data_IF_883983221118
#
_entry.id   IF_883983221118
#
_cell.length_a   1.000
_cell.length_b   1.000
_cell.length_c   1.000
_cell.angle_alpha   90.00
_cell.angle_beta   90.00
_cell.angle_gamma   90.00
#
_symmetry.space_group_name_H-M   'P 1'
#
loop_
_entity.id
_entity.type
_entity.pdbx_description
1 polymer ?
#
# COMPACT_ATOMS: atom_id res chain seq x y z
N UNK A 1 15.07 67.13 -73.24
CA UNK A 1 14.47 67.15 -72.19
C UNK A 1 15.00 65.49 -71.77
N UNK A 2 15.60 65.22 -70.63
CA UNK A 2 15.88 63.62 -70.24
C UNK A 2 15.56 63.07 -68.99
N UNK A 3 14.19 62.26 -69.48
CA UNK A 3 13.47 61.96 -68.41
C UNK A 3 14.24 61.08 -67.27
N UNK A 4 14.63 61.12 -66.11
CA UNK A 4 15.53 60.43 -64.64
C UNK A 4 14.19 59.38 -64.94
N UNK A 5 14.35 58.39 -64.92
CA UNK A 5 13.68 56.27 -64.54
C UNK A 5 14.54 56.40 -62.63
N UNK A 6 12.98 56.87 -61.99
CA UNK A 6 13.82 56.48 -60.35
C UNK A 6 13.51 54.79 -59.99
N UNK A 7 14.68 54.16 -59.77
CA UNK A 7 14.67 52.81 -59.80
C UNK A 7 14.40 53.02 -58.04
N UNK A 8 12.85 51.53 -57.75
CA UNK A 8 12.22 51.86 -56.46
C UNK A 8 13.33 50.63 -55.70
N UNK A 9 14.24 50.81 -54.99
CA UNK A 9 14.47 49.32 -54.32
C UNK A 9 13.56 48.82 -53.36
N UNK A 10 13.10 48.03 -53.52
CA UNK A 10 12.04 46.66 -52.25
C UNK A 10 13.10 46.07 -50.97
N UNK A 11 13.01 46.81 -50.72
CA UNK A 11 13.96 46.15 -48.85
C UNK A 11 13.14 45.14 -48.32
N UNK A 12 13.26 44.00 -49.01
CA UNK A 12 11.92 42.82 -47.76
C UNK A 12 12.74 42.04 -46.87
N UNK A 13 12.42 42.60 -45.68
CA UNK A 13 12.87 41.85 -44.37
C UNK A 13 12.69 40.57 -44.09
N UNK A 14 14.07 40.37 -44.07
CA UNK A 14 14.43 39.32 -43.61
C UNK A 14 13.64 38.56 -42.24
N UNK A 15 12.66 38.09 -42.51
CA UNK A 15 11.66 37.73 -41.07
C UNK A 15 12.71 36.59 -40.59
N UNK A 16 13.62 36.73 -39.48
CA UNK A 16 14.49 35.27 -38.65
C UNK A 16 13.29 34.37 -38.18
N UNK A 17 12.44 33.62 -38.17
CA UNK A 17 12.16 32.53 -37.58
C UNK A 17 12.74 32.32 -36.95
N UNK A 18 12.79 32.89 -35.62
CA UNK A 18 13.18 32.11 -34.23
C UNK A 18 12.35 30.83 -33.75
N UNK A 19 12.99 29.93 -34.38
CA UNK A 19 12.43 28.73 -33.58
C UNK A 19 12.80 28.38 -32.50
N UNK A 20 11.86 28.99 -31.48
CA UNK A 20 11.73 28.42 -30.00
C UNK A 20 12.01 27.04 -29.73
N UNK A 21 13.17 26.45 -30.09
CA UNK A 21 13.10 25.45 -29.14
C UNK A 21 11.94 25.52 -27.78
N UNK A 22 10.91 25.39 -27.90
CA UNK A 22 10.31 24.68 -26.49
C UNK A 22 11.32 23.92 -26.18
N UNK A 23 11.96 23.58 -25.09
CA UNK A 23 12.61 23.19 -24.13
C UNK A 23 11.41 21.83 -23.62
N UNK A 24 10.95 21.25 -24.07
CA UNK A 24 10.09 19.92 -23.69
C UNK A 24 10.60 19.96 -22.23
N UNK A 25 10.54 20.14 -21.06
CA UNK A 25 10.50 19.61 -20.13
C UNK A 25 10.29 17.97 -19.87
N UNK A 26 11.64 17.44 -19.62
CA UNK A 26 12.04 15.63 -20.04
C UNK A 26 10.85 15.30 -18.89
N UNK A 27 9.87 14.68 -19.94
CA UNK A 27 8.82 13.66 -18.80
C UNK A 27 9.43 12.47 -18.28
N UNK A 28 8.73 12.86 -17.13
CA UNK A 28 9.35 11.73 -16.37
C UNK A 28 8.56 10.45 -16.95
N UNK A 29 9.76 8.82 -17.14
CA UNK A 29 9.24 7.73 -17.83
C UNK A 29 7.93 7.04 -17.04
N UNK A 30 8.23 7.27 -15.63
CA UNK A 30 7.12 6.24 -14.27
C UNK A 30 6.14 7.05 -13.85
N UNK A 31 4.98 6.81 -13.93
CA UNK A 31 3.82 7.58 -12.73
C UNK A 31 4.02 6.62 -11.81
N UNK A 32 4.15 7.28 -10.60
CA UNK A 32 4.12 6.61 -9.01
C UNK A 32 2.51 7.25 -8.75
N UNK A 33 1.32 6.29 -8.98
CA UNK A 33 0.05 6.59 -8.26
C UNK A 33 -0.44 6.22 -7.18
N UNK A 34 -1.26 7.11 -6.12
CA UNK A 34 -1.83 6.88 -4.80
C UNK A 34 -3.53 7.35 -4.83
N UNK A 35 -3.94 6.34 -4.12
CA UNK A 35 -5.56 6.31 -4.54
C UNK A 35 -5.86 7.60 -3.39
N UNK A 36 -5.44 7.49 -2.53
CA UNK A 36 -6.35 9.21 -1.84
C UNK A 36 -4.93 9.72 -0.53
N UNK A 37 -4.92 10.65 -0.15
CA UNK A 37 -4.18 10.87 0.97
C UNK A 37 -4.60 10.03 2.35
N UNK A 38 -3.40 9.07 2.65
CA UNK A 38 -3.39 8.06 3.89
C UNK A 38 -2.27 7.95 4.27
N UNK A 39 -1.70 7.91 5.28
CA UNK A 39 -0.51 7.64 6.32
C UNK A 39 0.18 6.08 5.67
N UNK A 40 -0.26 5.47 4.88
CA UNK A 40 0.45 4.18 4.35
C UNK A 40 0.67 4.71 2.99
N UNK A 41 0.06 5.07 2.20
CA UNK A 41 0.38 5.80 0.60
C UNK A 41 1.69 6.71 1.14
N UNK A 42 1.38 8.03 2.11
CA UNK A 42 2.72 8.63 1.91
C UNK A 42 4.03 7.37 2.05
N UNK A 43 4.02 6.75 3.16
CA UNK A 43 4.95 5.50 3.39
C UNK A 43 5.51 4.62 1.81
N UNK A 44 4.15 4.36 1.08
CA UNK A 44 4.68 4.07 -0.59
C UNK A 44 5.36 5.11 -0.83
N UNK A 45 5.06 6.27 -1.16
CA UNK A 45 5.52 7.21 -2.31
C UNK A 45 6.83 7.47 -1.39
N UNK A 46 7.40 7.92 -0.17
CA UNK A 46 8.83 7.59 -0.07
C UNK A 46 9.43 6.08 -0.59
N UNK A 47 9.06 5.40 -1.11
CA UNK A 47 9.94 4.12 -1.61
C UNK A 47 10.13 4.80 -2.64
N UNK A 48 8.95 5.14 -3.98
CA UNK A 48 8.90 5.18 -4.75
C UNK A 48 9.82 6.78 -5.58
N UNK A 49 10.28 7.66 -4.74
CA UNK A 49 11.01 8.96 -4.28
C UNK A 49 12.60 8.46 -4.28
N UNK A 50 12.46 7.04 -3.64
CA UNK A 50 14.20 6.61 -3.14
C UNK A 50 14.48 5.98 -4.45
N UNK A 51 13.64 5.04 -5.07
CA UNK A 51 14.08 4.53 -6.20
C UNK A 51 14.32 5.14 -6.88
N UNK A 52 13.70 6.27 -7.49
CA UNK A 52 14.32 7.23 -8.43
C UNK A 52 15.55 7.99 -8.54
N UNK A 53 15.61 7.85 -6.89
CA UNK A 53 16.90 8.40 -6.61
C UNK A 53 18.27 7.19 -7.07
N UNK A 54 17.97 6.38 -6.63
CA UNK A 54 19.30 5.23 -6.67
C UNK A 54 19.18 4.53 -8.20
N UNK A 55 17.81 4.57 -8.59
CA UNK A 55 18.44 4.32 -10.44
C UNK A 55 18.44 5.63 -11.43
N UNK A 56 18.76 6.52 -10.55
CA UNK A 56 19.02 8.17 -11.63
C UNK A 56 17.85 8.16 -12.73
N UNK A 57 16.43 8.09 -11.75
CA UNK A 57 14.99 8.25 -13.05
C UNK A 57 14.26 8.89 -12.17
N UNK A 58 13.76 10.08 -13.07
CA UNK A 58 12.67 11.01 -12.89
C UNK A 58 10.91 10.01 -12.43
N UNK A 59 10.45 10.06 -11.77
CA UNK A 59 9.22 9.10 -11.19
C UNK A 59 8.55 10.15 -10.75
N UNK A 60 7.27 10.79 -11.68
CA UNK A 60 5.97 11.66 -10.99
C UNK A 60 5.12 10.87 -10.12
N UNK A 61 5.08 11.62 -8.93
CA UNK A 61 3.85 11.46 -7.96
C UNK A 61 2.45 12.15 -8.10
N UNK A 62 1.84 11.17 -8.19
CA UNK A 62 0.23 11.94 -8.00
C UNK A 62 -0.56 10.61 -7.20
N UNK A 63 -1.14 11.89 -6.39
CA UNK A 63 -2.05 11.13 -5.56
C UNK A 63 -3.83 11.73 -5.53
N UNK A 64 -4.65 10.61 -5.73
CA UNK A 64 -5.91 10.89 -5.87
C UNK A 64 -6.53 11.53 -4.72
N UNK A 65 -7.85 11.26 -5.09
CA UNK A 65 -9.21 12.27 -4.05
C UNK A 65 -9.53 10.93 -3.41
N UNK A 66 -10.10 9.94 -3.75
CA UNK A 66 -10.74 8.84 -3.39
C UNK A 66 -10.34 7.46 -3.65
N UNK A 67 -10.24 6.73 -2.59
CA UNK A 67 -10.36 4.82 -2.24
C UNK A 67 -11.19 4.44 -3.48
N UNK A 68 -11.64 4.56 -4.96
CA UNK A 68 -12.55 3.82 -5.78
C UNK A 68 -11.92 3.69 -6.84
N UNK A 69 -12.18 2.58 -7.46
CA UNK A 69 -11.70 2.37 -8.98
C UNK A 69 -12.05 3.06 -10.03
N UNK A 70 -13.03 3.78 -9.77
CA UNK A 70 -13.62 5.00 -10.61
C UNK A 70 -12.80 6.16 -10.61
N UNK A 71 -12.60 6.64 -9.49
CA UNK A 71 -11.78 7.81 -9.33
C UNK A 71 -10.02 7.46 -9.82
N UNK A 72 -9.28 6.45 -9.46
CA UNK A 72 -8.28 5.72 -10.48
C UNK A 72 -8.05 6.09 -11.82
N UNK A 73 -9.26 5.10 -12.01
CA UNK A 73 -9.82 4.74 -13.31
C UNK A 73 -9.18 6.16 -14.93
N UNK A 74 -10.46 7.01 -13.85
CA UNK A 74 -10.66 8.56 -14.53
C UNK A 74 -8.85 9.55 -14.22
N UNK A 75 -8.16 9.16 -13.01
CA UNK A 75 -7.15 10.19 -12.73
C UNK A 75 -6.17 9.44 -14.07
N UNK A 76 -5.62 8.05 -13.74
CA UNK A 76 -4.80 7.38 -14.14
C UNK A 76 -5.05 7.29 -15.86
N UNK A 77 -6.17 7.57 -16.93
CA UNK A 77 -6.45 7.63 -18.09
C UNK A 77 -6.04 9.03 -18.31
N UNK A 78 -6.19 10.19 -17.77
CA UNK A 78 -6.28 11.54 -17.88
C UNK A 78 -4.42 11.74 -17.89
N UNK A 79 -3.84 11.13 -16.83
CA UNK A 79 -2.71 11.16 -16.66
C UNK A 79 -1.72 10.78 -18.23
N UNK A 80 -2.58 9.25 -18.20
CA UNK A 80 -1.59 8.26 -19.40
C UNK A 80 -1.30 9.12 -20.50
N UNK A 81 -2.76 10.15 -21.22
CA UNK A 81 -2.24 10.91 -22.32
C UNK A 81 -0.59 12.15 -22.38
N UNK A 82 -0.09 12.00 -21.08
CA UNK A 82 1.00 12.55 -20.86
C UNK A 82 2.22 12.31 -21.51
N UNK A 83 1.87 11.00 -21.70
CA UNK A 83 3.10 9.99 -22.24
C UNK A 83 4.09 9.44 -21.61
N UNK A 84 3.55 8.95 -20.52
CA UNK A 84 4.33 7.97 -19.75
C UNK A 84 4.92 6.52 -20.15
N UNK A 85 5.70 5.84 -19.98
CA UNK A 85 5.70 4.41 -19.88
C UNK A 85 5.76 3.60 -19.49
N UNK A 86 5.35 3.97 -18.10
CA UNK A 86 5.16 3.21 -16.89
C UNK A 86 4.33 3.63 -16.11
N UNK A 87 3.48 2.56 -15.38
CA UNK A 87 2.47 3.48 -13.98
C UNK A 87 3.05 2.23 -13.00
N UNK A 88 3.49 2.58 -12.06
CA UNK A 88 3.03 2.25 -10.42
C UNK A 88 1.14 2.53 -9.75
N UNK A 89 0.61 1.43 -9.74
CA UNK A 89 -0.69 1.53 -9.18
C UNK A 89 -1.01 0.83 -8.01
N UNK A 90 -2.33 1.40 -7.44
CA UNK A 90 -3.08 0.41 -5.90
C UNK A 90 -4.37 0.00 -6.93
N UNK A 91 -4.67 -1.12 -6.95
CA UNK A 91 -5.71 -1.55 -7.78
C UNK A 91 -6.94 -1.42 -7.08
N UNK A 92 -7.80 0.02 -6.89
CA UNK A 92 -9.06 -0.16 -6.08
C UNK A 92 -9.95 -0.98 -6.28
N UNK A 93 -10.33 -1.55 -7.21
CA UNK A 93 -10.81 -2.93 -7.23
C UNK A 93 -10.19 -3.97 -8.19
N UNK A 94 -10.08 -5.43 -7.36
CA UNK A 94 -9.61 -6.21 -8.24
C UNK A 94 -9.69 -6.81 -9.04
N UNK A 95 -11.52 -6.73 -9.86
CA UNK A 95 -11.72 -7.10 -10.80
C UNK A 95 -11.59 -5.73 -12.39
N UNK A 96 -12.05 -4.80 -11.51
CA UNK A 96 -12.14 -3.25 -12.38
C UNK A 96 -11.11 -3.07 -13.15
N UNK A 97 -9.51 -3.52 -12.16
CA UNK A 97 -8.06 -2.84 -12.82
C UNK A 97 -8.18 -3.52 -13.54
N UNK A 98 -8.41 -4.43 -14.38
CA UNK A 98 -7.72 -5.34 -15.69
C UNK A 98 -8.65 -4.92 -16.48
N UNK A 99 -9.22 -4.17 -16.85
CA UNK A 99 -9.63 -3.47 -18.14
C UNK A 99 -8.49 -2.44 -18.35
N UNK A 100 -8.37 -1.11 -17.32
CA UNK A 100 -8.40 0.26 -16.96
C UNK A 100 -6.23 -1.00 -17.81
N UNK A 101 -5.65 -1.66 -17.40
CA UNK A 101 -4.42 -1.90 -17.43
C UNK A 101 -4.45 -3.09 -18.86
N UNK A 102 -5.53 -3.30 -19.14
CA UNK A 102 -5.46 -3.82 -20.63
C UNK A 102 -5.67 -2.60 -21.84
N UNK A 103 -5.92 -1.81 -21.56
CA UNK A 103 -5.94 -0.28 -22.40
C UNK A 103 -4.49 0.01 -21.99
N UNK A 104 -4.43 0.40 -21.23
CA UNK A 104 -2.42 1.02 -21.21
C UNK A 104 -1.28 0.01 -21.42
N UNK A 105 -1.56 -1.13 -21.41
CA UNK A 105 -1.22 -2.15 -22.35
C UNK A 105 -0.89 -2.14 -24.01
N UNK A 106 -2.39 -1.63 -24.49
CA UNK A 106 -2.53 -1.64 -25.75
C UNK A 106 -1.72 -0.22 -26.44
N UNK A 107 -1.79 0.82 -25.54
CA UNK A 107 -0.50 1.95 -25.56
C UNK A 107 0.52 1.72 -25.13
N UNK A 108 1.29 0.38 -25.36
CA UNK A 108 2.26 0.24 -24.84
C UNK A 108 3.01 0.73 -23.28
N UNK A 109 2.16 1.27 -22.36
CA UNK A 109 2.36 1.55 -20.57
C UNK A 109 2.77 -0.05 -19.99
N UNK A 110 3.99 -0.41 -19.26
CA UNK A 110 3.91 -1.05 -18.36
C UNK A 110 3.59 -0.76 -17.45
N UNK A 111 2.74 -1.53 -16.79
CA UNK A 111 1.66 -1.27 -15.59
C UNK A 111 2.49 -2.21 -13.75
N UNK A 112 2.92 -2.07 -13.07
CA UNK A 112 3.24 -2.93 -11.86
C UNK A 112 2.13 -2.57 -10.50
N UNK A 113 1.67 -3.53 -10.42
CA UNK A 113 0.47 -2.72 -9.14
C UNK A 113 1.28 -2.68 -7.74
N UNK A 114 1.07 -2.29 -6.81
CA UNK A 114 1.04 -2.34 -5.28
C UNK A 114 0.14 -2.56 -4.24
N UNK A 115 0.36 -3.33 -3.05
CA UNK A 115 -0.66 -3.32 -1.78
C UNK A 115 -1.29 -4.16 -2.23
N UNK A 116 -2.30 -4.11 -3.41
CA UNK A 116 -3.66 -4.79 -3.37
C UNK A 116 -3.29 -6.02 -4.73
N UNK A 117 -3.95 -6.84 -4.75
CA UNK A 117 -3.73 -7.82 -5.65
C UNK A 117 -5.16 -8.01 -6.90
N UNK A 118 -4.47 -7.76 -8.29
CA UNK A 118 -5.78 -7.89 -9.27
C UNK A 118 -5.95 -9.28 -8.86
N UNK A 119 -7.44 -9.83 -9.33
CA UNK A 119 -7.85 -10.64 -10.04
C UNK A 119 -7.26 -11.28 -11.52
N UNK A 120 -6.69 -13.14 -11.08
CA UNK A 120 -6.05 -13.26 -12.23
C UNK A 120 -7.34 -14.41 -12.73
N UNK A 121 -7.02 -14.33 -14.28
CA UNK A 121 -6.05 -13.74 -14.81
C UNK A 121 -6.13 -12.01 -15.26
N UNK A 122 -4.62 -11.54 -15.37
CA UNK A 122 -4.52 -10.31 -14.97
C UNK A 122 -3.36 -9.89 -16.15
N UNK A 123 -3.35 -8.91 -16.72
CA UNK A 123 -2.52 -8.47 -17.69
C UNK A 123 -0.65 -7.38 -16.76
N UNK A 124 -1.33 -7.74 -15.15
CA UNK A 124 -0.20 -6.98 -14.50
C UNK A 124 0.87 -7.88 -14.08
N UNK A 125 2.00 -7.65 -14.46
CA UNK A 125 3.18 -9.19 -14.55
C UNK A 125 3.57 -9.25 -12.70
N UNK A 126 3.49 -8.04 -12.29
CA UNK A 126 3.78 -8.18 -10.29
C UNK A 126 2.79 -7.23 -9.81
N UNK A 127 2.63 -7.82 -8.69
CA UNK A 127 1.94 -6.93 -7.40
C UNK A 127 2.95 -7.17 -6.49
N UNK A 128 3.12 -5.72 -5.92
CA UNK A 128 4.59 -5.67 -4.80
C UNK A 128 3.52 -5.75 -3.67
N UNK A 129 3.31 -6.14 -2.54
CA UNK A 129 2.40 -6.12 -1.31
C UNK A 129 2.89 -7.46 -0.32
N UNK A 130 2.24 -7.22 0.53
CA UNK A 130 2.33 -7.94 1.87
C UNK A 130 1.81 -9.06 1.57
N UNK A 131 2.03 -10.14 1.88
CA UNK A 131 0.73 -11.59 1.70
C UNK A 131 0.03 -11.69 3.10
N UNK A 132 -1.16 -10.76 2.52
CA UNK A 132 -1.89 -9.98 3.50
C UNK A 132 -2.80 -11.18 4.42
N UNK A 133 -3.18 -12.64 3.53
CA UNK A 133 -3.98 -13.92 4.42
C UNK A 133 -2.80 -14.40 5.42
N UNK A 134 -1.61 -14.80 4.61
CA UNK A 134 -0.50 -15.39 5.57
C UNK A 134 0.06 -14.30 6.76
N UNK A 135 -0.11 -12.56 6.61
CA UNK A 135 0.21 -12.08 7.72
C UNK A 135 -1.25 -11.61 8.67
N UNK A 136 -2.02 -11.67 8.24
CA UNK A 136 -3.46 -12.21 9.28
C UNK A 136 -3.50 -13.73 9.93
N UNK A 137 -2.84 -14.86 9.40
CA UNK A 137 -2.84 -16.01 10.01
C UNK A 137 -1.93 -15.93 11.02
N UNK A 138 -0.75 -15.80 10.73
CA UNK A 138 0.48 -15.46 11.79
C UNK A 138 0.16 -14.32 13.31
N UNK A 139 -0.41 -13.09 12.74
CA UNK A 139 -1.48 -12.24 13.48
C UNK A 139 -1.99 -13.24 14.47
N UNK A 140 -3.01 -14.05 14.18
CA UNK A 140 -3.79 -14.66 14.85
C UNK A 140 -3.31 -15.77 15.70
N UNK A 141 -2.34 -16.46 14.95
CA UNK A 141 -1.42 -17.88 15.68
C UNK A 141 -0.91 -17.26 17.03
N UNK A 142 -0.19 -16.17 16.91
CA UNK A 142 0.18 -15.35 17.95
C UNK A 142 -0.38 -14.97 19.12
N UNK A 143 -1.63 -14.25 18.70
CA UNK A 143 -2.80 -13.88 19.64
C UNK A 143 -3.34 -14.96 20.75
N UNK A 144 -3.28 -16.11 19.71
CA UNK A 144 -3.71 -17.58 20.23
C UNK A 144 -2.81 -17.87 21.59
N UNK A 145 -2.02 -18.04 21.09
CA UNK A 145 -0.36 -18.46 21.69
C UNK A 145 -0.49 -17.25 22.82
N UNK A 146 -0.70 -16.41 22.65
CA UNK A 146 -0.43 -15.45 24.08
C UNK A 146 -1.70 -15.38 24.77
N UNK A 147 -2.54 -15.91 24.31
CA UNK A 147 -4.27 -16.22 25.14
C UNK A 147 -3.94 -17.43 25.81
N UNK A 148 -3.01 -18.84 25.42
CA UNK A 148 -2.88 -19.70 26.42
C UNK A 148 -3.65 -21.01 25.54
N UNK A 149 -4.24 -20.84 23.94
CA UNK A 149 -4.39 -22.12 23.07
C UNK A 149 -6.07 -22.22 23.75
N UNK A 150 -6.72 -20.78 24.40
CA UNK A 150 -8.08 -21.10 25.02
C UNK A 150 -8.29 -19.72 25.03
N UNK A 151 -9.78 -19.25 24.91
CA UNK A 151 -11.01 -17.94 24.88
C UNK A 151 -11.26 -17.55 23.66
N UNK A 152 -11.81 -16.23 23.97
CA UNK A 152 -12.92 -15.75 23.05
C UNK A 152 -12.28 -14.38 22.50
N UNK A 153 -12.06 -14.42 20.88
CA UNK A 153 -11.96 -13.32 20.63
C UNK A 153 -12.55 -12.36 19.80
N UNK A 154 -12.61 -11.14 20.28
CA UNK A 154 -13.41 -9.57 19.16
C UNK A 154 -13.01 -10.04 18.12
N UNK A 155 -13.28 -9.98 16.86
CA UNK A 155 -12.53 -9.95 15.37
C UNK A 155 -13.09 -8.41 15.09
N UNK A 156 -11.89 -7.62 14.93
CA UNK A 156 -12.20 -5.88 14.25
C UNK A 156 -11.50 -5.90 13.32
N UNK A 157 -12.85 -5.36 12.29
CA UNK A 157 -12.24 -5.40 10.64
C UNK A 157 -12.10 -4.09 10.11
N UNK A 158 -11.80 -3.21 9.54
CA UNK A 158 -11.87 -2.12 9.09
C UNK A 158 -13.34 -2.13 7.79
N UNK A 159 -13.29 -1.86 6.19
CA UNK A 159 -14.00 -1.90 5.08
C UNK A 159 -14.21 -3.28 5.08
N UNK A 160 -15.62 -4.27 5.13
CA UNK A 160 -15.57 -5.38 4.52
C UNK A 160 -15.95 -5.80 2.48
N UNK A 161 -16.22 -4.18 1.96
CA UNK A 161 -15.85 -4.29 0.28
C UNK A 161 -14.26 -4.17 0.16
N UNK A 162 -13.53 -3.94 0.88
CA UNK A 162 -11.93 -3.84 0.52
C UNK A 162 -11.57 -5.25 0.56
N UNK A 163 -10.75 -5.77 -0.73
CA UNK A 163 -10.24 -6.79 -0.99
C UNK A 163 -9.52 -7.58 0.37
N UNK A 164 -8.38 -6.88 0.97
CA UNK A 164 -7.53 -6.94 1.52
C UNK A 164 -8.44 -7.69 3.46
N UNK A 165 -9.37 -6.72 3.83
CA UNK A 165 -10.16 -6.74 4.53
C UNK A 165 -10.94 -8.26 4.98
N UNK A 166 -11.56 -8.74 3.06
CA UNK A 166 -11.45 -10.45 3.23
C UNK A 166 -10.61 -11.18 3.25
N UNK A 167 -9.28 -11.14 2.95
CA UNK A 167 -8.52 -12.05 2.75
C UNK A 167 -7.86 -11.56 4.38
N UNK A 168 -8.24 -11.04 5.21
CA UNK A 168 -7.39 -10.91 6.77
C UNK A 168 -8.28 -11.82 7.53
N UNK A 169 -9.65 -11.33 7.09
CA UNK A 169 -10.98 -12.20 7.82
C UNK A 169 -10.68 -13.68 7.63
N UNK A 170 -10.56 -14.00 6.06
CA UNK A 170 -10.55 -15.42 5.87
C UNK A 170 -9.06 -16.00 6.45
N UNK A 171 -7.96 -15.24 6.27
CA UNK A 171 -6.91 -16.11 7.19
C UNK A 171 -6.98 -15.91 9.05
N UNK A 172 -7.99 -15.41 9.09
CA UNK A 172 -8.28 -15.59 10.92
C UNK A 172 -9.23 -16.27 11.23
N UNK A 173 -10.23 -16.57 10.31
CA UNK A 173 -11.22 -17.52 10.57
C UNK A 173 -10.49 -19.11 10.12
N UNK A 174 -9.82 -19.18 9.35
CA UNK A 174 -9.01 -20.33 8.81
C UNK A 174 -8.25 -20.64 9.91
N UNK A 175 -7.51 -19.76 10.78
CA UNK A 175 -6.24 -20.59 12.14
C UNK A 175 -7.69 -20.40 13.11
N UNK A 176 -8.03 -19.59 13.30
CA UNK A 176 -9.30 -20.19 14.79
C UNK A 176 -10.03 -21.58 14.53
N UNK A 177 -10.28 -21.70 13.07
CA UNK A 177 -10.99 -23.01 13.18
C UNK A 177 -10.16 -24.88 12.97
N UNK A 178 -9.00 -24.38 13.50
CA UNK A 178 -7.93 -24.65 13.82
C UNK A 178 -7.68 -25.26 15.61
N UNK A 179 -8.38 -24.47 16.16
CA UNK A 179 -7.99 -24.08 17.53
C UNK A 179 -8.83 -24.23 18.03
N UNK A 180 -9.90 -25.39 18.68
CA UNK A 180 -10.92 -26.13 19.10
C UNK A 180 -11.29 -25.50 20.48
N UNK A 181 -10.59 -24.65 21.30
CA UNK A 181 -10.85 -23.97 22.61
C UNK A 181 -10.82 -22.24 21.95
N UNK A 182 -10.67 -22.18 20.82
CA UNK A 182 -10.68 -20.75 20.67
C UNK A 182 -11.92 -20.22 19.70
N UNK A 183 -12.72 -19.33 20.17
CA UNK A 183 -13.76 -19.19 19.57
C UNK A 183 -13.70 -17.31 18.88
N UNK A 184 -14.32 -17.16 17.81
CA UNK A 184 -14.61 -15.84 17.66
C UNK A 184 -16.32 -15.53 17.72
N UNK A 185 -16.19 -14.44 18.81
CA UNK A 185 -17.74 -14.08 19.25
C UNK A 185 -18.51 -12.88 19.01
N UNK A 186 -17.37 -12.85 18.03
CA UNK A 186 -17.89 -11.38 17.63
C UNK A 186 -17.08 -11.20 16.32
N UNK A 187 -18.04 -10.36 15.40
CA UNK A 187 -16.83 -9.79 14.26
C UNK A 187 -18.28 -8.30 14.16
N UNK A 188 -16.77 -6.93 14.10
CA UNK A 188 -17.49 -5.88 14.00
C UNK A 188 -16.37 -4.97 12.87
N UNK A 189 -17.14 -4.69 12.32
CA UNK A 189 -16.89 -4.00 10.95
C UNK A 189 -16.87 -2.38 10.33
N UNK A 190 -16.57 -2.13 9.36
CA UNK A 190 -17.08 -0.47 8.63
C UNK A 190 -16.87 0.55 9.53
N UNK A 191 -15.13 0.51 9.27
CA UNK A 191 -14.46 1.38 10.33
C UNK A 191 -13.66 2.22 9.44
N UNK A 192 -13.90 2.92 9.01
CA UNK A 192 -13.17 3.68 7.89
C UNK A 192 -12.71 5.34 8.63
N UNK A 193 -13.26 5.40 9.80
CA UNK A 193 -12.37 6.69 10.49
C UNK A 193 -12.40 6.15 12.14
N UNK A 194 -11.42 6.71 12.52
CA UNK A 194 -10.70 6.26 13.63
C UNK A 194 -11.95 6.30 15.16
N UNK A 195 -12.54 7.57 15.11
CA UNK A 195 -13.68 8.10 16.22
C UNK A 195 -14.95 6.46 15.76
N UNK A 196 -15.17 5.75 14.72
CA UNK A 196 -16.24 5.64 14.17
C UNK A 196 -15.67 3.81 14.92
N UNK A 197 -14.35 3.54 14.65
CA UNK A 197 -13.36 2.77 15.24
C UNK A 197 -13.77 2.65 17.31
N UNK A 198 -13.21 3.60 17.38
CA UNK A 198 -13.44 3.66 18.91
C UNK A 198 -14.86 3.28 19.83
N UNK A 199 -15.60 4.56 19.01
CA UNK A 199 -17.36 4.20 19.23
C UNK A 199 -17.90 2.41 19.68
N UNK A 200 -17.44 1.79 18.20
CA UNK A 200 -17.68 0.55 17.79
C UNK A 200 -17.04 -0.76 18.47
N UNK A 201 -15.90 -0.55 18.97
CA UNK A 201 -15.19 -1.40 19.82
C UNK A 201 -15.58 -0.91 21.16
N UNK A 202 -16.04 0.50 21.89
CA UNK A 202 -16.25 0.63 23.08
C UNK A 202 -17.39 0.28 23.35
N UNK A 203 -18.52 -0.07 22.04
CA UNK A 203 -19.73 -0.59 22.43
C UNK A 203 -19.56 -2.23 22.71
N UNK A 204 -18.54 -2.94 21.58
CA UNK A 204 -18.49 -4.15 21.83
C UNK A 204 -18.05 -5.03 23.21
N UNK A 205 -17.04 -3.94 23.75
CA UNK A 205 -16.43 -4.50 25.13
C UNK A 205 -17.72 -4.25 26.07
N UNK A 206 -17.93 -3.08 25.94
CA UNK A 206 -19.22 -2.80 26.95
C UNK A 206 -20.42 -3.89 27.07
N UNK A 207 -20.52 -3.99 25.99
CA UNK A 207 -21.77 -5.33 26.06
C UNK A 207 -20.94 -6.90 25.84
N UNK A 208 -20.07 -7.04 25.97
CA UNK A 208 -19.15 -8.79 26.11
C UNK A 208 -18.21 -8.57 26.53
N UNK A 209 -17.60 -7.51 27.17
CA UNK A 209 -16.23 -7.33 27.58
C UNK A 209 -15.55 -8.43 28.64
N UNK A 210 -16.35 -9.09 29.48
CA UNK A 210 -16.04 -9.75 30.77
C UNK A 210 -16.11 -11.33 29.55
N UNK A 211 -16.55 -11.91 28.77
CA UNK A 211 -16.61 -12.94 27.31
C UNK A 211 -15.41 -12.85 26.70
N UNK A 212 -14.89 -11.17 26.41
CA UNK A 212 -13.88 -11.56 25.46
C UNK A 212 -12.15 -11.76 26.23
N UNK A 213 -11.61 -12.46 25.68
CA UNK A 213 -10.10 -12.50 25.88
C UNK A 213 -8.87 -11.66 25.29
N UNK A 214 -8.88 -12.19 24.08
CA UNK A 214 -8.59 -11.02 23.09
C UNK A 214 -9.09 -10.28 21.81
N UNK A 215 -8.53 -9.76 21.45
CA UNK A 215 -9.06 -8.77 20.19
C UNK A 215 -7.89 -9.02 19.12
N UNK A 216 -7.98 -9.46 18.06
CA UNK A 216 -7.55 -9.00 16.61
C UNK A 216 -8.24 -7.55 15.85
N UNK A 217 -7.48 -6.57 15.63
CA UNK A 217 -8.00 -5.80 14.90
C UNK A 217 -6.71 -5.41 13.42
N UNK A 218 -7.69 -6.08 12.14
CA UNK A 218 -7.07 -5.92 11.33
C UNK A 218 -6.97 -5.33 9.66
N UNK A 219 -7.18 -3.39 10.52
CA UNK A 219 -7.24 -2.06 9.56
C UNK A 219 -6.09 -1.36 10.55
N UNK A 220 -5.78 -0.61 9.64
CA UNK A 220 -5.69 1.01 10.13
C UNK A 220 -6.27 1.42 11.45
N UNK A 221 -7.56 1.93 11.03
CA UNK A 221 -8.18 2.75 11.71
C UNK A 221 -8.80 2.06 12.94
N UNK A 222 -9.10 0.83 12.48
CA UNK A 222 -9.58 0.02 14.10
C UNK A 222 -8.78 -0.52 14.67
N UNK A 223 -7.33 -1.01 14.36
CA UNK A 223 -6.03 -0.87 15.34
C UNK A 223 -5.12 0.30 16.01
N UNK A 224 -5.65 1.77 15.63
CA UNK A 224 -5.27 3.23 16.41
C UNK A 224 -6.19 2.91 16.71
N UNK A 225 -7.31 3.05 16.96
CA UNK A 225 -8.42 3.26 17.75
C UNK A 225 -8.13 2.23 18.92
N UNK A 226 -8.34 0.84 18.63
CA UNK A 226 -8.20 0.29 19.85
C UNK A 226 -7.12 0.50 20.43
N UNK A 227 -5.97 0.65 20.24
CA UNK A 227 -4.48 0.82 20.72
C UNK A 227 -4.53 1.61 21.43
N UNK A 228 -5.11 2.90 21.43
CA UNK A 228 -5.57 4.23 22.44
C UNK A 228 -6.64 3.86 23.47
N UNK A 229 -7.59 3.15 22.99
CA UNK A 229 -8.19 3.08 24.36
C UNK A 229 -7.74 1.57 24.91
N UNK A 230 -7.28 0.24 24.62
CA UNK A 230 -6.26 0.11 25.63
C UNK A 230 -5.61 0.13 26.21
N UNK A 231 -4.22 1.10 25.53
CA UNK A 231 -3.47 1.72 26.40
C UNK A 231 -4.28 2.64 27.68
N UNK A 232 -5.38 3.45 27.83
CA UNK A 232 -6.40 3.74 28.76
C UNK A 232 -7.00 3.44 29.70
N UNK A 233 -7.13 1.79 29.01
CA UNK A 233 -7.80 0.77 30.17
C UNK A 233 -6.67 0.05 30.87
N UNK A 234 -6.04 0.35 30.59
CA UNK A 234 -4.29 -0.54 30.99
C UNK A 234 -3.78 0.42 32.44
N UNK A 235 -4.47 1.25 32.39
CA UNK A 235 -3.92 2.60 33.26
C UNK A 235 -5.07 1.94 34.74
N UNK A 236 -5.93 1.09 34.67
CA UNK A 236 -6.84 1.13 35.51
C UNK A 236 -6.67 -0.93 35.92
N UNK A 237 -5.97 -1.03 37.22
CA UNK A 237 -6.23 -2.77 37.35
C UNK A 237 -7.40 -3.11 37.51
N UNK A 238 -8.64 -2.26 38.00
CA UNK A 238 -9.67 -3.10 38.23
C UNK A 238 -10.42 -3.46 36.63
N UNK A 239 -9.77 -3.27 35.48
CA UNK A 239 -10.70 -3.35 34.48
C UNK A 239 -10.09 -4.69 33.96
N UNK A 240 -10.61 -5.79 33.66
CA UNK A 240 -10.45 -6.74 32.62
C UNK A 240 -9.30 -6.29 31.98
N UNK A 241 -8.18 -6.78 31.29
CA UNK A 241 -7.35 -6.60 30.56
C UNK A 241 -7.27 -7.71 28.89
N UNK A 242 -7.32 -7.31 27.96
CA UNK A 242 -7.23 -7.92 26.78
C UNK A 242 -6.13 -8.10 26.26
N UNK A 243 -5.25 -9.58 25.55
CA UNK A 243 -4.62 -9.72 24.23
C UNK A 243 -5.03 -8.45 23.27
N UNK A 244 -4.07 -8.39 22.79
CA UNK A 244 -4.42 -7.38 21.29
C UNK A 244 -2.80 -7.57 20.11
N UNK A 245 -3.84 -7.82 19.28
CA UNK A 245 -2.64 -7.38 18.05
C UNK A 245 -3.30 -7.19 17.18
N UNK A 246 -2.76 -6.35 16.27
CA UNK A 246 -3.16 -5.26 15.86
C UNK A 246 -2.07 -5.70 13.76
N UNK A 247 -2.39 -4.54 12.95
CA UNK A 247 -1.71 -4.27 11.69
C UNK A 247 -1.36 -2.59 11.78
N UNK A 248 -0.33 -2.50 10.95
CA UNK A 248 0.27 -1.09 10.82
C UNK A 248 1.33 -0.50 11.94
N UNK A 249 1.88 -0.06 12.05
CA UNK A 249 3.04 1.17 13.02
C UNK A 249 2.32 2.54 13.08
N UNK A 250 1.14 2.94 13.23
CA UNK A 250 0.91 4.46 14.10
C UNK A 250 1.60 4.71 14.97
N UNK A 251 2.21 6.21 15.19
CA UNK A 251 2.75 6.22 16.62
C UNK A 251 2.03 6.09 17.39
N UNK A 252 1.05 6.23 17.87
CA UNK A 252 -0.14 5.18 18.85
C UNK A 252 -0.18 4.16 19.24
N UNK A 253 -0.02 3.32 17.99
CA UNK A 253 0.26 2.03 18.29
C UNK A 253 1.59 1.71 19.06
N UNK A 254 2.60 2.14 18.06
CA UNK A 254 4.12 1.76 19.09
C UNK A 254 4.27 2.23 19.96
N UNK A 255 3.53 3.68 20.58
CA UNK A 255 3.55 3.69 21.92
C UNK A 255 3.09 2.63 23.16
N UNK A 256 1.63 2.40 22.37
CA UNK A 256 0.79 1.76 23.27
C UNK A 256 1.78 0.52 23.52
N UNK A 257 2.80 -0.27 22.53
CA UNK A 257 3.90 -1.39 22.75
C UNK A 257 4.12 -1.38 24.10
N UNK A 258 5.29 -0.09 23.59
CA UNK A 258 6.19 0.67 24.58
C UNK A 258 5.59 0.32 26.10
N UNK A 259 4.20 0.97 26.01
CA UNK A 259 3.85 1.33 27.64
C UNK A 259 2.92 -0.23 27.87
N UNK A 260 3.10 -1.11 27.08
CA UNK A 260 2.10 -2.48 27.11
C UNK A 260 1.22 -2.56 27.44
N UNK A 261 0.45 -1.27 27.07
CA UNK A 261 -1.12 -1.42 26.53
C UNK A 261 -2.01 -2.52 25.47
N UNK A 262 -1.04 -2.64 24.42
CA UNK A 262 -1.42 -3.59 23.98
C UNK A 262 -0.13 -4.71 23.40
N UNK A 263 -0.25 -6.07 23.24
CA UNK A 263 0.92 -7.14 23.30
C UNK A 263 1.74 -6.78 21.70
N UNK A 264 1.21 -6.30 20.43
CA UNK A 264 1.76 -6.63 19.13
C UNK A 264 1.42 -5.87 17.94
N UNK A 265 1.82 -5.53 17.27
CA UNK A 265 1.12 -5.04 16.00
C UNK A 265 1.50 -5.81 14.79
N UNK A 266 1.50 -6.22 13.71
CA UNK A 266 2.09 -6.50 12.52
C UNK A 266 2.33 -5.07 11.41
N UNK A 267 3.85 -4.86 11.73
CA UNK A 267 4.06 -4.39 10.51
C UNK A 267 4.61 -4.47 9.39
N UNK A 268 3.92 -3.63 7.93
CA UNK A 268 3.79 -4.02 6.67
C UNK A 268 5.43 -3.17 6.61
N UNK A 269 5.29 -3.54 5.10
CA UNK A 269 6.37 -2.81 4.40
C UNK A 269 6.10 -1.64 3.27
N UNK A 270 5.47 -0.46 3.33
CA UNK A 270 5.30 0.17 2.56
C UNK A 270 5.99 1.06 2.09
N UNK A 271 7.61 1.03 2.23
CA UNK A 271 8.30 1.63 1.75
C UNK A 271 9.08 0.47 0.74
N UNK A 272 8.98 -0.46 1.19
CA UNK A 272 8.90 -1.56 -0.23
C UNK A 272 8.29 -1.59 -1.45
N UNK A 273 6.80 -1.56 -0.97
CA UNK A 273 5.69 -1.43 -2.00
C UNK A 273 6.07 -0.66 -3.02
N UNK A 274 6.68 0.45 -2.55
CA UNK A 274 6.75 1.71 -3.43
C UNK A 274 8.05 1.51 -4.45
N UNK A 275 9.21 1.14 -3.45
CA UNK A 275 10.66 1.04 -3.87
C UNK A 275 10.51 0.18 -5.40
N UNK A 276 10.32 -1.57 -4.38
CA UNK A 276 10.27 -2.49 -5.68
C UNK A 276 9.20 -2.43 -6.71
N UNK A 277 8.01 -1.60 -6.73
CA UNK A 277 7.53 -1.64 -7.94
C UNK A 277 7.67 -0.31 -9.21
N UNK A 278 8.45 0.47 -8.46
CA UNK A 278 9.25 1.66 -9.39
C UNK A 278 10.75 0.74 -9.87
N UNK A 279 11.28 0.03 -9.18
CA UNK A 279 12.52 -0.53 -9.67
C UNK A 279 12.36 -1.33 -10.34
N UNK A 280 10.78 -2.22 -10.44
CA UNK A 280 10.56 -3.76 -11.09
C UNK A 280 9.76 -2.71 -12.55
N UNK A 281 9.37 -1.69 -12.88
CA UNK A 281 9.24 -0.95 -14.05
C UNK A 281 10.33 -0.01 -14.65
N UNK A 282 11.47 0.09 -13.99
CA UNK A 282 12.63 0.93 -14.45
C UNK A 282 13.57 -0.10 -15.28
N UNK A 283 13.56 -1.77 -14.17
CA UNK A 283 14.05 -2.72 -15.04
C UNK A 283 13.70 -3.32 -16.18
N UNK A 284 12.26 -3.47 -16.49
CA UNK A 284 11.81 -3.44 -17.69
C UNK A 284 11.81 -2.02 -18.42
N UNK A 285 11.66 -1.48 -18.64
CA UNK A 285 12.15 -0.21 -19.13
C UNK A 285 13.21 -0.48 -19.54
N UNK A 286 14.35 -0.78 -19.09
CA UNK A 286 15.65 -1.66 -19.71
C UNK A 286 15.66 -3.10 -20.46
N UNK A 287 14.65 -3.21 -20.25
CA UNK A 287 14.56 -4.55 -21.25
C UNK A 287 14.38 -5.88 -20.53
N UNK A 288 14.35 -5.84 -19.55
CA UNK A 288 14.37 -7.31 -18.63
C UNK A 288 12.71 -7.25 -18.54
N UNK A 289 13.06 -8.90 -18.54
CA UNK A 289 11.62 -9.62 -18.84
C UNK A 289 11.31 -10.09 -17.35
N UNK A 290 9.60 -10.33 -17.38
CA UNK A 290 9.00 -11.12 -15.90
C UNK A 290 9.55 -12.56 -16.32
N UNK A 291 9.68 -13.41 -14.96
CA UNK A 291 9.88 -14.88 -15.18
C UNK A 291 8.91 -15.16 -15.58
N UNK A 292 7.70 -15.15 -14.71
CA UNK A 292 6.82 -15.57 -14.74
C UNK A 292 5.16 -14.46 -15.70
N UNK A 293 4.13 -14.97 -15.83
CA UNK A 293 3.14 -13.98 -16.23
C UNK A 293 2.71 -13.02 -15.35
N UNK A 294 2.46 -13.53 -13.88
CA UNK A 294 1.79 -12.79 -12.63
C UNK A 294 2.85 -13.10 -11.56
N UNK A 295 3.22 -12.49 -10.69
CA UNK A 295 3.73 -12.94 -9.57
C UNK A 295 3.53 -11.50 -8.01
N UNK A 296 2.95 -12.34 -7.33
CA UNK A 296 3.01 -11.75 -6.15
C UNK A 296 4.77 -11.52 -5.55
N UNK A 297 5.11 -10.38 -5.49
CA UNK A 297 6.17 -9.89 -4.73
C UNK A 297 5.86 -9.79 -3.34
N UNK A 298 6.08 -10.89 -2.55
CA UNK A 298 5.85 -10.40 -1.31
C UNK A 298 7.09 -9.67 -0.40
N UNK A 299 6.89 -8.22 0.04
CA UNK A 299 7.21 -7.21 0.99
C UNK A 299 7.37 -7.93 2.40
N UNK A 300 6.95 -8.96 2.50
CA UNK A 300 7.01 -9.07 4.44
C UNK A 300 6.42 -8.42 4.86
N UNK A 301 6.66 -9.06 6.08
CA UNK A 301 6.12 -7.93 7.35
C UNK A 301 6.43 -8.31 8.61
N UNK A 302 6.62 -7.93 9.56
CA UNK A 302 7.36 -8.08 10.75
C UNK A 302 6.30 -7.89 12.02
N UNK A 303 5.81 -8.75 13.20
CA UNK A 303 5.66 -9.06 14.67
C UNK A 303 6.66 -8.15 15.13
N UNK A 304 5.32 -6.76 15.29
CA UNK A 304 6.05 -6.08 16.30
C UNK A 304 5.57 -5.88 17.64
N UNK A 305 6.55 -6.03 18.93
CA UNK A 305 6.21 -6.14 20.53
C UNK A 305 6.99 -5.56 21.30
N UNK A 306 6.68 -5.87 22.47
CA UNK A 306 7.78 -5.25 23.64
C UNK A 306 9.35 -5.21 22.99
N UNK A 307 9.78 -6.78 22.68
CA UNK A 307 10.75 -7.34 22.71
C UNK A 307 11.62 -6.42 21.17
N UNK A 308 10.87 -6.14 20.31
CA UNK A 308 11.69 -5.44 19.21
C UNK A 308 10.87 -4.66 18.89
N UNK A 309 10.53 -3.63 19.55
CA UNK A 309 9.36 -2.53 18.74
C UNK A 309 10.69 -1.39 18.81
N UNK A 310 11.26 -1.07 19.25
CA UNK A 310 12.91 -0.06 18.66
C UNK A 310 13.82 -0.44 17.79
N UNK A 311 13.58 -2.26 17.34
CA UNK A 311 14.17 -2.49 16.51
C UNK A 311 13.75 -3.06 14.64
N UNK A 312 12.65 -3.16 14.85
CA UNK A 312 11.81 -3.94 14.01
C UNK A 312 11.90 -2.99 12.90
N UNK A 313 12.01 -1.57 12.79
CA UNK A 313 12.75 -0.89 11.37
C UNK A 313 13.53 -1.31 10.53
N UNK A 314 14.68 -2.08 11.41
CA UNK A 314 16.21 -2.69 10.91
C UNK A 314 15.76 -3.74 10.18
N UNK A 315 14.66 -4.29 10.64
CA UNK A 315 14.31 -6.13 9.93
C UNK A 315 13.28 -5.48 8.98
N UNK A 316 12.68 -4.65 8.94
CA UNK A 316 11.93 -4.85 7.35
C UNK A 316 12.62 -3.82 6.73
N UNK A 317 14.03 -2.79 7.01
CA UNK A 317 15.15 -2.72 5.78
C UNK A 317 15.32 -3.69 5.51
N UNK A 318 15.75 -4.61 5.97
CA UNK A 318 16.37 -5.52 5.77
C UNK A 318 15.73 -6.48 4.50
N UNK A 319 14.61 -6.95 4.72
CA UNK A 319 13.49 -7.56 4.02
C UNK A 319 13.40 -6.44 3.08
N UNK A 320 13.23 -5.40 2.77
CA UNK A 320 13.91 -4.49 1.55
C UNK A 320 14.76 -4.57 0.90
N UNK A 321 16.27 -4.42 1.52
CA UNK A 321 17.39 -4.97 1.15
C UNK A 321 17.78 -6.20 0.12
N UNK A 322 16.84 -6.83 0.66
CA UNK A 322 17.35 -9.02 0.12
C UNK A 322 16.30 -8.70 -1.06
N UNK A 323 15.32 -7.61 -1.14
CA UNK A 323 13.95 -7.91 -2.40
C UNK A 323 14.85 -6.84 -3.24
N UNK A 324 15.60 -5.95 -3.48
CA UNK A 324 16.41 -5.40 -4.00
C UNK A 324 17.43 -6.00 -4.54
N UNK A 325 18.59 -7.36 -4.34
CA UNK A 325 19.21 -8.08 -4.66
C UNK A 325 18.35 -9.15 -5.49
N UNK A 326 16.84 -9.51 -5.06
CA UNK A 326 16.20 -10.47 -5.98
C UNK A 326 15.49 -9.95 -7.33
N UNK A 327 15.33 -8.73 -7.21
CA UNK A 327 14.81 -8.58 -8.47
C UNK A 327 15.48 -9.23 -9.96
N UNK A 328 16.65 -9.01 -9.89
CA UNK A 328 17.27 -9.45 -11.47
C UNK A 328 17.78 -11.02 -10.88
N UNK A 329 17.31 -11.51 -10.09
CA UNK A 329 17.71 -12.48 -9.81
C UNK A 329 16.93 -14.00 -9.78
N UNK A 330 15.33 -13.28 -9.65
CA UNK A 330 14.62 -14.10 -8.96
C UNK A 330 13.30 -14.12 -9.83
N UNK A 331 12.91 -12.58 -9.71
CA UNK A 331 11.61 -12.20 -10.76
C UNK A 331 11.68 -11.77 -12.01
N UNK A 332 13.11 -11.02 -12.21
CA UNK A 332 13.16 -10.86 -14.02
C UNK A 332 14.48 -11.46 -14.49
N UNK A 333 14.40 -11.29 -15.81
CA UNK A 333 15.77 -12.34 -16.58
C UNK A 333 15.65 -11.18 -18.01
N UNK A 334 17.21 -11.06 -18.28
CA UNK A 334 17.48 -10.50 -19.41
C UNK A 334 16.67 -10.54 -21.01
#
# INVERSE_FOLDING_TARGET
>A
MIRKRRVLLFLIPAICLICSAAYGQDMAPILWYGMMPHPYIAQVQKGAEAAANDYNIKIDTTVGEEWTQANETQNIEQQSARGYKAISLFPGDPAGINGLVSSLKRHHILVVSYGGQPHTPTPIPFTVGTDIKGAAMRATEDLIKIMGDKGNILNVLETVTDVNTKLRDEGIQEVVAKHPNVHIIQTISDMTQQSVARTKIESAIAARGNEIDGIIATGYNPTVAAAGLLTERHKNPNLKQFHFIGIDTDPITIQAIRDGGIDGTIAQNPFAHGYISCALLKLMLDGYKPVKPYQLVDAGDVLVTKDNVDSYQQQVSAITDQLKKDLTTKYLTK
#
